data_IF_039469979936
#
_entry.id   IF_039469979936
#
_cell.length_a   1.000
_cell.length_b   1.000
_cell.length_c   1.000
_cell.angle_alpha   90.00
_cell.angle_beta   90.00
_cell.angle_gamma   90.00
#
_symmetry.space_group_name_H-M   'P 1'
#
loop_
_entity.id
_entity.type
_entity.pdbx_description
1 polymer ?
#
# COMPACT_ATOMS: atom_id res chain seq x y z
N UNK A 1 23.25 -39.07 -4.03
CA UNK A 1 24.17 -38.31 -3.60
C UNK A 1 24.10 -37.07 -3.71
N UNK A 2 23.44 -36.39 -2.73
CA UNK A 2 22.46 -35.34 -2.52
C UNK A 2 22.94 -34.29 -0.90
N UNK A 3 24.63 -33.56 -1.35
CA UNK A 3 24.69 -33.12 0.06
C UNK A 3 25.47 -31.29 -0.14
N UNK A 4 25.04 -31.01 -0.95
CA UNK A 4 25.11 -29.28 -1.45
C UNK A 4 24.03 -28.59 -1.35
N UNK A 5 22.99 -28.73 -1.26
CA UNK A 5 21.89 -27.89 -0.85
C UNK A 5 21.56 -27.78 0.67
N UNK A 6 21.32 -26.60 1.38
CA UNK A 6 20.85 -26.48 2.23
C UNK A 6 19.06 -26.11 2.37
N UNK A 7 18.87 -26.72 1.21
CA UNK A 7 17.22 -26.48 1.29
C UNK A 7 16.69 -27.31 -0.09
N UNK A 8 15.43 -27.69 -0.40
CA UNK A 8 14.86 -29.12 -1.10
C UNK A 8 14.87 -27.84 -2.08
N UNK A 9 15.55 -28.84 -3.22
CA UNK A 9 15.40 -28.16 -4.72
C UNK A 9 14.07 -28.03 -5.83
N UNK A 10 13.54 -29.32 -5.23
CA UNK A 10 11.97 -29.76 -5.96
C UNK A 10 10.92 -29.11 -5.37
N UNK A 11 10.80 -27.46 -6.13
CA UNK A 11 9.17 -26.73 -5.55
C UNK A 11 9.14 -26.19 -6.95
N UNK A 12 8.13 -25.45 -7.14
CA UNK A 12 7.58 -24.84 -8.30
C UNK A 12 7.72 -23.62 -7.64
N UNK A 13 8.46 -22.82 -8.60
CA UNK A 13 9.19 -21.11 -8.88
C UNK A 13 8.14 -21.06 -9.19
N UNK A 14 7.93 -19.86 -8.46
CA UNK A 14 6.72 -18.92 -9.42
C UNK A 14 7.66 -17.85 -10.49
N UNK A 15 7.80 -17.82 -11.62
CA UNK A 15 8.59 -17.01 -12.33
C UNK A 15 8.34 -15.66 -12.54
N UNK A 16 7.03 -15.27 -12.02
CA UNK A 16 6.11 -14.23 -12.38
C UNK A 16 5.77 -13.55 -10.85
N UNK A 17 7.30 -12.58 -10.60
CA UNK A 17 6.58 -11.78 -9.23
C UNK A 17 5.17 -11.44 -8.81
N UNK A 18 4.22 -11.49 -8.51
CA UNK A 18 2.73 -10.69 -8.76
C UNK A 18 2.93 -10.05 -7.36
N UNK A 19 2.78 -8.87 -7.52
CA UNK A 19 2.73 -7.93 -6.89
C UNK A 19 1.64 -8.25 -5.60
N UNK A 20 0.40 -8.47 -6.01
CA UNK A 20 -0.43 -9.20 -5.32
C UNK A 20 -0.72 -10.46 -4.69
N UNK A 21 0.26 -11.06 -4.56
CA UNK A 21 0.60 -12.61 -4.40
C UNK A 21 0.51 -12.26 -2.38
N UNK A 22 -0.51 -12.76 -1.82
CA UNK A 22 -0.79 -12.34 -0.21
C UNK A 22 -0.73 -13.68 0.31
N UNK A 23 -0.54 -14.74 -0.19
CA UNK A 23 -0.53 -16.22 0.32
C UNK A 23 0.46 -16.58 1.16
N UNK A 24 0.39 -16.76 2.45
CA UNK A 24 1.05 -16.40 3.70
C UNK A 24 2.64 -17.59 3.10
N UNK A 25 2.25 -18.75 3.11
CA UNK A 25 2.75 -19.88 2.73
C UNK A 25 3.89 -19.37 1.60
N UNK A 26 3.72 -18.82 0.75
CA UNK A 26 4.44 -18.56 -0.12
C UNK A 26 5.17 -16.92 0.37
N UNK A 27 5.11 -16.10 1.23
CA UNK A 27 5.64 -14.98 1.97
C UNK A 27 6.81 -15.33 2.90
N UNK A 28 6.10 -16.62 3.67
CA UNK A 28 7.25 -17.19 4.69
C UNK A 28 8.26 -17.70 3.57
N UNK A 29 8.33 -18.52 2.54
CA UNK A 29 9.33 -19.45 1.73
C UNK A 29 10.21 -18.05 1.11
N UNK A 30 9.44 -17.12 0.30
CA UNK A 30 10.52 -16.30 0.04
C UNK A 30 11.07 -15.49 0.63
N UNK A 31 10.74 -15.35 2.21
CA UNK A 31 11.39 -14.73 2.86
C UNK A 31 12.59 -15.53 3.55
N UNK A 32 12.27 -16.70 3.67
CA UNK A 32 13.29 -17.70 4.43
C UNK A 32 14.12 -18.11 3.46
N UNK A 33 13.84 -18.10 2.05
CA UNK A 33 15.31 -18.77 1.17
C UNK A 33 15.83 -17.42 0.57
N UNK A 34 15.20 -15.90 0.55
CA UNK A 34 15.95 -14.82 0.24
C UNK A 34 17.34 -14.79 0.48
N UNK A 35 18.28 -14.78 0.16
CA UNK A 35 19.57 -14.57 0.09
C UNK A 35 20.09 -13.37 -0.17
N UNK A 36 20.93 -12.48 1.01
CA UNK A 36 21.82 -11.35 0.89
C UNK A 36 22.77 -11.33 0.47
N UNK A 37 23.21 -11.08 -0.86
CA UNK A 37 24.46 -11.46 -1.82
C UNK A 37 25.44 -9.50 -1.25
N UNK A 38 26.38 -10.01 -1.44
CA UNK A 38 27.38 -8.52 -1.53
C UNK A 38 26.81 -7.00 -2.12
N UNK A 39 26.02 -7.31 -2.94
CA UNK A 39 25.57 -6.51 -4.00
C UNK A 39 24.48 -6.07 -3.50
N UNK A 40 23.44 -7.16 -2.92
CA UNK A 40 21.98 -7.07 -2.37
C UNK A 40 22.23 -5.70 -1.12
N UNK A 41 23.36 -6.50 -0.50
CA UNK A 41 23.71 -5.65 0.65
C UNK A 41 24.35 -4.32 0.44
N UNK A 42 24.68 -3.74 -0.71
CA UNK A 42 24.98 -2.38 -1.32
C UNK A 42 23.77 -1.54 -1.29
N UNK A 43 22.72 -2.71 -2.37
CA UNK A 43 21.38 -1.89 -2.67
C UNK A 43 20.35 -1.50 -1.32
N UNK A 44 20.40 -2.40 -0.13
CA UNK A 44 19.39 -2.08 0.56
C UNK A 44 20.23 -1.23 1.74
N UNK A 45 21.53 -1.17 1.88
CA UNK A 45 22.53 -0.08 2.68
C UNK A 45 21.98 1.31 1.90
N UNK A 46 22.26 1.50 0.56
CA UNK A 46 21.63 2.61 0.08
C UNK A 46 20.15 3.30 0.11
N UNK A 47 19.49 2.31 -0.20
CA UNK A 47 18.44 2.39 0.30
C UNK A 47 17.64 3.11 1.78
N UNK A 48 18.15 2.02 3.06
CA UNK A 48 18.05 2.29 4.23
C UNK A 48 18.98 3.95 4.28
N UNK A 49 19.80 4.45 3.95
CA UNK A 49 20.57 5.21 4.43
C UNK A 49 19.94 6.60 3.84
N UNK A 50 19.06 6.44 2.95
CA UNK A 50 18.13 7.22 2.10
C UNK A 50 16.65 7.76 3.28
N UNK A 51 15.88 6.75 3.63
CA UNK A 51 14.81 5.78 4.05
C UNK A 51 15.04 6.28 5.77
N UNK A 52 15.62 5.42 6.50
CA UNK A 52 15.91 5.83 7.73
C UNK A 52 15.71 7.03 8.64
N UNK A 53 16.20 8.36 7.85
CA UNK A 53 16.26 9.53 8.77
C UNK A 53 15.23 10.20 8.29
N UNK A 54 14.29 9.90 7.31
CA UNK A 54 12.82 10.35 7.20
C UNK A 54 11.89 9.53 7.71
N UNK A 55 12.20 8.73 8.53
CA UNK A 55 11.19 8.09 9.30
C UNK A 55 10.92 8.61 11.00
N UNK A 56 12.47 9.10 11.04
CA UNK A 56 12.87 9.82 12.56
C UNK A 56 12.28 11.10 12.95
N UNK A 57 12.16 11.96 11.74
CA UNK A 57 11.96 13.20 11.66
C UNK A 57 10.72 13.85 11.40
N UNK A 58 9.79 13.29 12.01
CA UNK A 58 8.36 13.58 11.89
C UNK A 58 8.23 15.28 12.32
N UNK A 59 8.62 16.13 11.59
CA UNK A 59 8.36 17.17 12.02
C UNK A 59 9.49 18.70 11.28
N UNK A 60 10.01 18.01 10.61
CA UNK A 60 11.48 18.52 10.10
C UNK A 60 10.99 18.44 8.52
N UNK A 61 11.54 20.08 7.35
CA UNK A 61 11.24 19.77 6.65
C UNK A 61 11.81 18.96 5.34
N UNK A 62 11.99 17.85 5.57
CA UNK A 62 12.28 16.33 5.36
C UNK A 62 12.14 15.50 5.20
N UNK A 63 10.77 15.55 6.13
CA UNK A 63 9.75 14.33 6.49
C UNK A 63 9.02 13.96 4.92
N UNK A 64 8.61 13.01 4.57
CA UNK A 64 7.51 12.88 3.29
C UNK A 64 8.98 12.99 1.94
N UNK A 65 9.90 13.53 1.60
CA UNK A 65 10.40 13.69 0.52
C UNK A 65 11.48 13.09 0.10
N UNK A 66 11.53 11.32 -0.07
CA UNK A 66 12.17 10.41 -0.04
C UNK A 66 11.70 9.49 -1.76
N UNK A 67 12.93 9.75 -2.79
CA UNK A 67 11.80 9.60 -4.00
C UNK A 67 13.43 8.48 -3.91
N UNK A 68 12.99 6.92 -4.13
CA UNK A 68 14.33 6.22 -4.78
C UNK A 68 13.74 5.53 -6.50
N UNK A 69 14.95 5.45 -6.74
CA UNK A 69 14.47 4.84 -8.24
C UNK A 69 15.81 2.91 -8.24
N UNK A 70 14.63 2.51 -8.63
CA UNK A 70 15.74 1.03 -9.00
C UNK A 70 15.51 0.96 -10.09
N UNK A 71 16.99 0.98 -10.93
CA UNK A 71 17.19 0.46 -12.37
C UNK A 71 17.67 -0.66 -12.78
N UNK A 72 18.17 -1.42 -13.68
CA UNK A 72 18.80 -2.51 -14.24
C UNK A 72 18.45 -3.30 -15.47
N UNK A 73 18.73 -4.13 -15.58
CA UNK A 73 18.76 -4.93 -17.05
C UNK A 73 17.07 -6.04 -16.79
N UNK A 74 16.82 -6.44 -17.84
CA UNK A 74 15.52 -7.72 -17.77
C UNK A 74 16.34 -8.91 -16.90
N UNK A 75 15.82 -9.81 -16.20
CA UNK A 75 16.22 -10.53 -15.40
C UNK A 75 17.13 -10.12 -13.56
N UNK A 76 17.32 -8.95 -13.58
CA UNK A 76 18.23 -8.91 -12.72
C UNK A 76 17.90 -8.62 -11.29
N UNK A 77 16.62 -8.99 -11.31
CA UNK A 77 15.66 -9.09 -9.89
C UNK A 77 15.52 -8.27 -9.39
N UNK A 78 14.97 -6.86 -9.65
CA UNK A 78 14.82 -5.84 -9.57
C UNK A 78 13.35 -6.00 -8.92
N UNK A 79 12.03 -6.20 -9.64
CA UNK A 79 10.57 -6.71 -8.83
C UNK A 79 10.83 -7.15 -7.77
N UNK A 80 11.78 -8.59 -7.89
CA UNK A 80 12.15 -9.08 -6.37
C UNK A 80 12.76 -8.42 -5.19
N UNK A 81 13.49 -7.76 -5.28
CA UNK A 81 13.91 -6.69 -4.76
C UNK A 81 13.32 -5.60 -4.24
N UNK A 82 12.19 -5.18 -5.02
CA UNK A 82 11.27 -4.17 -4.56
C UNK A 82 10.12 -5.43 -3.74
N UNK A 83 9.77 -6.40 -3.88
CA UNK A 83 8.52 -7.17 -3.32
C UNK A 83 9.33 -7.46 -1.82
N UNK A 84 10.63 -7.81 -1.53
CA UNK A 84 10.96 -7.94 -0.33
C UNK A 84 11.16 -6.89 0.27
N UNK A 85 11.60 -5.93 -0.45
CA UNK A 85 11.85 -4.35 0.27
C UNK A 85 10.15 -3.85 0.67
N UNK A 86 9.33 -4.49 0.13
CA UNK A 86 7.93 -3.69 0.61
C UNK A 86 7.28 -5.14 2.42
N UNK A 87 7.68 -6.05 1.60
CA UNK A 87 7.77 -7.61 3.04
C UNK A 87 8.59 -6.31 4.03
N UNK A 88 9.46 -6.07 4.30
CA UNK A 88 11.01 -5.68 5.08
C UNK A 88 10.05 -4.40 5.54
N UNK A 89 8.92 -3.65 4.87
CA UNK A 89 9.12 -2.15 5.30
C UNK A 89 7.70 -1.72 5.74
N UNK A 90 6.51 -2.80 5.74
CA UNK A 90 5.40 -3.23 6.10
C UNK A 90 5.90 -3.55 7.58
N UNK A 91 6.93 -4.63 8.03
CA UNK A 91 7.75 -5.21 8.79
C UNK A 91 6.48 -6.77 8.69
N UNK A 92 6.26 -7.40 7.57
CA UNK A 92 5.34 -8.43 7.53
C UNK A 92 5.14 -9.08 8.41
N UNK A 93 3.59 -9.63 8.99
CA UNK A 93 3.75 -10.48 10.15
C UNK A 93 3.67 -11.92 9.17
N UNK A 94 3.88 -12.83 8.75
CA UNK A 94 4.02 -14.50 8.46
C UNK A 94 4.27 -15.21 9.12
N UNK A 95 3.37 -16.27 8.99
CA UNK A 95 3.13 -17.46 10.10
C UNK A 95 2.94 -18.90 9.50
N UNK A 96 3.82 -19.61 10.14
CA UNK A 96 3.96 -21.23 9.17
C UNK A 96 4.11 -22.34 10.37
N UNK A 97 3.62 -23.68 10.35
CA UNK A 97 3.22 -24.46 11.05
C UNK A 97 2.94 -23.79 12.64
N UNK A 98 1.82 -22.96 12.59
CA UNK A 98 1.88 -22.36 13.96
C UNK A 98 2.90 -21.62 14.59
N UNK A 99 3.91 -20.45 13.76
CA UNK A 99 5.11 -20.15 14.36
C UNK A 99 4.81 -18.83 13.34
N UNK A 100 4.70 -17.62 14.31
CA UNK A 100 4.34 -16.41 13.71
C UNK A 100 5.59 -16.00 13.56
N UNK A 101 6.27 -15.13 13.02
CA UNK A 101 7.51 -14.48 12.15
C UNK A 101 7.60 -12.99 11.73
N UNK A 102 8.29 -11.80 11.93
CA UNK A 102 8.15 -10.77 11.37
C UNK A 102 9.23 -10.41 9.92
N UNK A 103 8.70 -9.99 9.20
CA UNK A 103 9.83 -10.23 8.23
C UNK A 103 11.37 -9.73 8.21
N UNK A 104 11.38 -8.71 9.51
CA UNK A 104 13.04 -8.52 10.19
C UNK A 104 13.54 -9.55 10.81
N UNK A 105 12.76 -10.49 11.40
CA UNK A 105 13.49 -11.29 11.71
C UNK A 105 14.19 -12.43 10.56
N UNK A 106 13.36 -12.61 9.54
CA UNK A 106 14.18 -13.39 8.74
C UNK A 106 15.52 -12.84 8.09
N UNK A 107 15.91 -11.62 8.44
CA UNK A 107 17.19 -10.93 7.80
C UNK A 107 17.90 -10.72 8.83
N UNK A 108 17.86 -10.80 10.41
CA UNK A 108 19.25 -10.86 11.78
C UNK A 108 20.32 -11.90 11.23
N UNK A 109 19.99 -13.09 10.55
CA UNK A 109 20.54 -13.72 10.49
C UNK A 109 21.42 -14.08 9.17
N UNK A 110 20.95 -12.55 8.25
CA UNK A 110 21.39 -13.12 6.65
C UNK A 110 22.15 -11.50 6.54
N UNK A 111 21.95 -11.00 7.75
CA UNK A 111 23.02 -9.16 7.06
C UNK A 111 23.71 -9.40 8.09
N UNK A 112 24.80 -9.44 8.26
CA UNK A 112 25.98 -9.45 9.37
C UNK A 112 26.65 -8.25 9.22
N UNK A 113 26.07 -6.99 8.46
CA UNK A 113 26.23 -5.01 8.34
C UNK A 113 25.45 -5.06 9.94
N UNK A 114 25.87 -4.94 10.86
CA UNK A 114 25.17 -4.55 12.23
C UNK A 114 24.66 -2.77 12.08
N UNK A 115 25.35 -1.93 11.58
CA UNK A 115 24.76 -0.81 11.00
C UNK A 115 23.25 -0.74 9.87
N UNK A 116 23.71 -1.63 9.06
CA UNK A 116 22.32 -1.64 7.99
C UNK A 116 21.55 -2.19 8.94
N UNK A 117 21.67 -3.54 9.80
CA UNK A 117 20.50 -4.07 10.50
C UNK A 117 19.50 -2.86 11.81
N UNK A 118 20.72 -2.24 12.36
CA UNK A 118 20.53 -1.16 12.92
C UNK A 118 19.35 -0.28 12.21
N UNK A 119 19.50 0.27 11.08
CA UNK A 119 18.67 1.15 10.21
C UNK A 119 17.87 0.35 10.23
N UNK A 120 17.67 -0.93 9.50
CA UNK A 120 16.45 -1.76 9.27
C UNK A 120 15.26 -1.73 9.97
N UNK A 121 15.84 -2.39 11.35
CA UNK A 121 15.21 -2.31 12.92
C UNK A 121 14.55 -0.72 13.19
N UNK A 122 15.09 0.36 12.97
CA UNK A 122 14.41 1.09 12.94
C UNK A 122 13.42 1.63 12.53
N UNK A 123 14.09 1.75 10.80
CA UNK A 123 12.47 1.86 9.72
C UNK A 123 11.39 1.39 10.34
N UNK A 124 11.63 0.14 10.45
CA UNK A 124 10.63 -1.11 10.70
C UNK A 124 9.91 -0.83 12.26
N UNK A 125 10.61 0.01 13.10
CA UNK A 125 9.54 0.27 14.58
C UNK A 125 8.46 1.00 14.31
N UNK A 126 7.99 1.40 13.42
CA UNK A 126 6.64 2.43 12.58
C UNK A 126 5.97 1.59 12.14
N UNK A 127 4.80 1.54 12.33
CA UNK A 127 3.48 1.08 11.91
C UNK A 127 3.80 1.44 10.31
N UNK A 128 3.49 0.92 9.06
CA UNK A 128 4.01 1.21 8.06
C UNK A 128 2.94 0.48 7.29
N UNK A 129 2.40 1.08 6.21
CA UNK A 129 1.41 0.66 4.93
C UNK A 129 2.40 1.07 4.26
N UNK A 130 2.45 -0.67 3.28
CA UNK A 130 2.83 -0.47 2.17
C UNK A 130 1.93 -0.64 0.81
N UNK A 131 2.29 0.09 -0.04
CA UNK A 131 1.52 -0.01 -1.57
C UNK A 131 2.03 -0.31 -2.74
N UNK A 132 1.96 -1.35 -3.01
CA UNK A 132 3.32 -2.12 -3.96
C UNK A 132 1.80 -2.02 -5.12
N UNK A 133 1.70 -1.10 -6.59
CA UNK A 133 1.24 -1.67 -7.76
C UNK A 133 1.81 -1.41 -9.22
N UNK A 134 1.68 -1.72 -10.08
CA UNK A 134 1.92 -1.74 -11.61
C UNK A 134 0.98 -0.42 -12.02
N UNK A 135 1.68 0.57 -12.12
CA UNK A 135 1.63 1.61 -13.27
C UNK A 135 0.58 1.60 -14.63
N UNK A 136 1.25 0.83 -15.14
CA UNK A 136 0.39 0.35 -16.85
C UNK A 136 -0.81 -0.21 -16.61
N UNK A 137 -1.06 -1.34 -15.59
CA UNK A 137 -1.53 -2.15 -15.09
C UNK A 137 -3.41 -1.15 -14.55
N UNK A 138 -3.07 0.15 -14.05
CA UNK A 138 -4.13 0.87 -13.32
C UNK A 138 -3.89 2.36 -14.18
N UNK A 139 -3.21 2.27 -15.12
CA UNK A 139 -3.61 3.74 -15.96
C UNK A 139 -4.58 3.36 -16.94
N UNK A 140 -5.83 4.43 -17.10
CA UNK A 140 -6.30 4.75 -18.01
C UNK A 140 -5.87 5.54 -19.18
N UNK A 141 -6.03 5.06 -19.92
CA UNK A 141 -5.02 5.36 -21.72
C UNK A 141 -5.81 6.66 -22.39
N UNK A 142 -6.71 7.49 -21.51
CA UNK A 142 -7.28 8.72 -22.34
C UNK A 142 -6.38 9.91 -21.80
N UNK A 143 -5.85 10.24 -20.60
CA UNK A 143 -5.24 11.40 -19.67
C UNK A 143 -3.79 10.74 -20.01
N UNK A 144 -2.77 11.17 -20.83
CA UNK A 144 -1.48 11.32 -20.68
C UNK A 144 -1.23 12.35 -19.55
N UNK A 145 -1.99 13.50 -19.49
CA UNK A 145 -1.29 14.51 -18.67
C UNK A 145 -1.76 14.22 -17.04
N UNK A 146 -0.95 13.68 -16.32
CA UNK A 146 -1.20 13.95 -14.53
C UNK A 146 -1.35 11.82 -14.18
N UNK A 147 -1.30 10.97 -15.29
CA UNK A 147 -1.69 9.82 -15.73
C UNK A 147 -1.34 9.06 -13.91
N UNK A 148 0.32 9.47 -13.94
CA UNK A 148 0.86 8.54 -12.99
C UNK A 148 0.64 9.28 -11.38
N UNK A 149 -0.03 10.75 -11.34
CA UNK A 149 -0.94 11.50 -10.16
C UNK A 149 -2.34 10.49 -9.80
N UNK A 150 -2.89 10.40 -10.84
CA UNK A 150 -4.15 9.88 -10.95
C UNK A 150 -3.92 8.33 -10.77
N UNK A 151 -3.16 7.29 -10.99
CA UNK A 151 -3.09 6.10 -10.32
C UNK A 151 -2.76 5.86 -8.75
N UNK A 152 -1.79 7.25 -8.54
CA UNK A 152 -1.34 7.05 -7.10
C UNK A 152 -2.36 7.80 -5.88
N UNK A 153 -3.46 8.82 -6.72
CA UNK A 153 -4.19 9.17 -5.82
C UNK A 153 -5.56 7.84 -5.71
N UNK A 154 -5.51 7.01 -6.65
CA UNK A 154 -6.25 6.04 -6.86
C UNK A 154 -6.39 4.71 -6.13
N UNK A 155 -4.95 4.68 -5.65
CA UNK A 155 -4.23 3.30 -5.11
C UNK A 155 -4.66 4.07 -3.54
N UNK A 156 -4.19 5.09 -3.56
CA UNK A 156 -3.86 5.46 -2.32
C UNK A 156 -5.54 5.93 -1.95
N UNK A 157 -6.51 6.08 -2.46
CA UNK A 157 -8.02 6.18 -1.71
C UNK A 157 -8.53 4.58 -1.61
N UNK A 158 -7.97 3.60 -2.30
CA UNK A 158 -8.72 2.23 -2.52
C UNK A 158 -8.11 1.68 -0.67
N UNK A 159 -6.76 1.92 -0.87
CA UNK A 159 -5.56 1.33 0.57
C UNK A 159 -6.44 1.84 1.85
N UNK A 160 -7.06 3.25 1.62
CA UNK A 160 -7.75 4.00 3.00
C UNK A 160 -9.07 3.58 3.23
N UNK A 161 -9.84 3.15 1.68
CA UNK A 161 -10.91 2.03 1.68
C UNK A 161 -12.02 3.49 1.35
N UNK A 162 -11.71 4.38 0.64
CA UNK A 162 -12.46 5.59 0.03
C UNK A 162 -12.47 5.09 -1.45
N UNK A 163 -13.31 6.13 -2.05
CA UNK A 163 -13.65 6.22 -3.97
C UNK A 163 -12.75 6.01 -4.87
N UNK A 164 -12.00 5.21 -5.02
CA UNK A 164 -11.01 4.60 -6.08
C UNK A 164 -11.19 5.75 -7.33
N UNK A 165 -12.29 5.75 -7.89
CA UNK A 165 -12.72 5.84 -8.92
C UNK A 165 -12.46 7.70 -9.36
N UNK A 166 -13.26 8.22 -8.32
CA UNK A 166 -13.55 9.59 -8.27
C UNK A 166 -12.99 10.39 -7.24
N UNK A 167 -11.95 11.39 -7.74
CA UNK A 167 -10.90 11.75 -6.26
C UNK A 167 -12.22 12.91 -5.53
N UNK A 168 -12.49 13.60 -6.08
CA UNK A 168 -13.68 14.17 -5.61
C UNK A 168 -14.75 13.46 -5.06
N UNK A 169 -14.95 12.35 -4.76
CA UNK A 169 -16.15 11.18 -3.96
C UNK A 169 -15.16 11.01 -2.98
N UNK A 170 -13.75 10.47 -3.19
CA UNK A 170 -12.81 10.32 -2.31
C UNK A 170 -12.77 11.80 -1.23
N UNK A 171 -12.47 13.09 -1.18
CA UNK A 171 -12.45 13.80 -0.87
C UNK A 171 -13.66 14.00 -0.22
N UNK A 172 -14.70 13.94 -0.28
CA UNK A 172 -15.95 14.34 0.05
C UNK A 172 -16.05 13.15 1.44
N UNK A 173 -15.79 11.87 1.08
CA UNK A 173 -15.62 10.79 2.26
C UNK A 173 -14.77 10.85 3.43
N UNK A 174 -13.72 11.36 2.90
CA UNK A 174 -12.34 11.98 3.50
C UNK A 174 -12.90 13.38 4.67
N UNK A 175 -13.36 14.04 4.13
CA UNK A 175 -13.93 15.50 4.94
C UNK A 175 -15.11 15.10 5.84
N UNK A 176 -16.12 13.91 5.44
CA UNK A 176 -16.79 13.26 6.24
C UNK A 176 -16.82 12.42 7.70
N UNK A 177 -15.27 11.95 7.18
CA UNK A 177 -14.70 11.10 8.11
C UNK A 177 -13.69 12.21 9.26
N UNK A 178 -13.32 13.14 8.63
CA UNK A 178 -12.77 13.87 9.14
C UNK A 178 -13.41 14.77 10.84
N UNK A 179 -14.70 14.60 10.33
CA UNK A 179 -15.91 15.01 10.57
C UNK A 179 -16.61 14.81 12.07
N UNK A 180 -16.73 13.34 11.76
CA UNK A 180 -17.09 12.05 12.25
C UNK A 180 -18.45 12.06 11.82
N UNK A 181 -18.89 12.04 10.28
CA UNK A 181 -20.02 12.22 10.07
C UNK A 181 -20.22 11.18 9.10
N UNK A 182 -19.23 10.27 8.41
CA UNK A 182 -19.19 9.56 7.00
C UNK A 182 -20.65 8.50 7.44
N UNK A 183 -20.48 7.48 9.21
CA UNK A 183 -20.67 6.64 9.08
C UNK A 183 -22.52 7.04 9.46
N UNK A 184 -22.64 8.22 9.86
CA UNK A 184 -24.06 9.16 9.80
C UNK A 184 -24.44 8.97 8.32
N UNK A 185 -23.89 9.66 7.65
CA UNK A 185 -24.15 9.74 5.87
C UNK A 185 -24.50 8.43 5.19
N UNK A 186 -23.65 7.38 5.46
CA UNK A 186 -23.63 5.84 4.76
C UNK A 186 -24.83 4.95 5.78
N UNK A 187 -25.61 5.51 6.87
CA UNK A 187 -26.70 4.62 7.47
C UNK A 187 -27.71 5.81 6.67
N UNK A 188 -27.40 6.57 6.75
CA UNK A 188 -28.87 7.76 5.97
C UNK A 188 -29.25 7.21 4.53
N UNK A 189 -27.59 6.95 3.87
CA UNK A 189 -27.36 6.57 2.05
C UNK A 189 -28.36 5.11 2.27
N UNK A 190 -28.03 4.64 2.86
CA UNK A 190 -28.84 2.78 3.07
C UNK A 190 -30.58 2.86 3.26
N UNK A 191 -30.77 3.61 4.47
CA UNK A 191 -32.08 3.96 4.34
C UNK A 191 -33.33 4.01 3.03
N UNK A 192 -32.30 5.35 2.37
CA UNK A 192 -33.05 5.88 1.12
C UNK A 192 -33.21 5.15 0.00
N UNK A 193 -31.83 4.07 -0.39
CA UNK A 193 -31.41 3.42 -1.82
C UNK A 193 -31.70 1.84 -1.37
N UNK A 194 -31.74 1.12 -0.05
CA UNK A 194 -31.70 0.10 0.48
C UNK A 194 -30.63 -0.83 -0.03
N UNK A 195 -29.44 0.21 -0.21
CA UNK A 195 -28.33 -0.55 -1.20
C UNK A 195 -27.34 0.54 -0.02
N UNK A 196 -25.77 -0.41 -0.06
CA UNK A 196 -24.83 0.54 0.84
C UNK A 196 -24.57 1.43 -0.05
N UNK A 197 -23.60 2.54 0.69
CA UNK A 197 -22.74 3.48 -0.34
C UNK A 197 -21.65 3.23 -1.22
N UNK A 198 -21.18 2.04 -0.20
CA UNK A 198 -19.66 1.96 -0.58
C UNK A 198 -20.19 0.95 -2.36
N UNK A 199 -21.25 0.67 -2.35
CA UNK A 199 -21.55 -0.64 -3.25
C UNK A 199 -21.97 0.65 -4.59
N UNK A 200 -23.17 1.60 -4.26
CA UNK A 200 -23.31 2.10 -5.52
C UNK A 200 -22.10 3.81 -5.52
N UNK A 201 -21.25 4.13 -5.28
CA UNK A 201 -20.43 5.18 -5.12
C UNK A 201 -20.13 5.34 -6.45
N UNK A 202 -19.45 4.55 -7.35
CA UNK A 202 -19.04 4.17 -8.79
C UNK A 202 -19.96 4.31 -9.93
N UNK A 203 -20.84 4.59 -9.34
CA UNK A 203 -22.75 5.08 -10.51
C UNK A 203 -22.77 6.59 -8.96
N UNK A 204 -23.03 7.02 -8.71
CA UNK A 204 -23.52 8.04 -7.82
C UNK A 204 -24.28 9.11 -8.28
N UNK A 205 -23.52 9.36 -9.80
CA UNK A 205 -24.59 10.27 -10.68
C UNK A 205 -26.37 9.57 -10.74
N UNK A 206 -26.18 8.73 -10.72
CA UNK A 206 -27.74 8.01 -10.40
C UNK A 206 -28.79 8.89 -9.06
N UNK A 207 -27.75 8.44 -7.87
CA UNK A 207 -28.06 8.87 -6.87
C UNK A 207 -28.04 10.23 -6.07
N UNK A 208 -27.81 11.16 -7.03
CA UNK A 208 -27.61 12.65 -6.65
C UNK A 208 -28.51 13.33 -5.65
N UNK A 209 -29.93 12.66 -5.39
CA UNK A 209 -30.87 13.25 -4.45
C UNK A 209 -30.66 12.78 -3.52
N UNK A 210 -30.41 11.43 -3.56
CA UNK A 210 -30.49 10.64 -2.01
C UNK A 210 -29.04 10.85 -1.16
N UNK A 211 -27.74 11.22 -2.10
CA UNK A 211 -26.63 11.73 -1.67
C UNK A 211 -26.63 13.23 -0.94
N UNK A 212 -27.68 13.94 -2.08
CA UNK A 212 -27.84 15.25 -0.89
C UNK A 212 -28.31 14.83 0.24
N UNK A 213 -29.15 13.95 0.02
CA UNK A 213 -30.20 14.14 1.59
C UNK A 213 -29.74 13.50 2.51
N UNK A 214 -28.89 12.23 2.09
CA UNK A 214 -27.92 11.80 3.44
C UNK A 214 -27.05 13.06 3.12
N UNK A 215 -26.34 13.68 3.16
CA UNK A 215 -25.31 14.80 3.70
C UNK A 215 -26.09 15.90 3.97
N UNK A 216 -27.09 15.90 3.48
CA UNK A 216 -27.87 17.39 4.40
C UNK A 216 -27.66 16.77 6.31
N UNK A 217 -28.35 15.38 5.95
CA UNK A 217 -28.64 14.61 7.33
C UNK A 217 -27.44 14.63 8.52
N UNK A 218 -26.33 14.09 7.69
CA UNK A 218 -25.05 13.98 8.46
C UNK A 218 -24.27 15.29 8.59
N UNK A 219 -24.31 16.51 7.98
CA UNK A 219 -23.55 17.21 7.93
C UNK A 219 -24.31 18.58 8.74
N UNK A 220 -26.04 18.61 9.31
CA UNK A 220 -26.95 19.61 9.42
C UNK A 220 -27.02 20.45 8.64
N UNK A 221 -27.01 20.47 7.58
CA UNK A 221 -26.91 21.67 6.45
C UNK A 221 -28.03 21.11 5.41
N UNK A 222 -28.02 22.21 4.90
CA UNK A 222 -29.53 22.22 3.52
C UNK A 222 -29.41 21.50 3.10
N UNK A 223 -30.03 20.82 2.08
CA UNK A 223 -30.42 20.17 0.82
C UNK A 223 -29.72 21.10 -0.22
N UNK A 224 -29.48 22.45 -0.46
CA UNK A 224 -29.30 23.37 -1.19
C UNK A 224 -27.66 23.48 -1.26
N UNK A 225 -27.29 23.38 0.65
CA UNK A 225 -26.19 23.37 0.47
C UNK A 225 -24.98 22.42 0.08
N UNK A 226 -25.44 21.13 0.33
CA UNK A 226 -25.33 19.45 0.47
C UNK A 226 -24.70 19.63 -1.11
N UNK A 227 -26.22 19.70 -1.52
CA UNK A 227 -25.46 19.76 -3.54
C UNK A 227 -24.40 20.29 -4.24
N UNK A 228 -23.84 21.10 -3.50
CA UNK A 228 -22.34 21.84 -3.88
C UNK A 228 -21.12 21.02 -4.00
N UNK A 229 -21.20 19.62 -3.15
CA UNK A 229 -20.42 18.98 -3.02
C UNK A 229 -19.69 18.03 -4.17
N UNK A 230 -20.81 17.55 -4.89
CA UNK A 230 -20.69 16.70 -5.68
C UNK A 230 -20.76 17.42 -7.18
N UNK A 231 -20.99 18.62 -7.42
CA UNK A 231 -21.23 19.55 -8.18
C UNK A 231 -20.51 20.07 -9.29
N UNK A 232 -19.30 20.01 -9.16
CA UNK A 232 -18.19 20.59 -9.98
C UNK A 232 -17.04 19.56 -10.87
#
# INVERSE_FOLDING_TARGET
MNRFFSKQLTRDINGVVKAEQKDNDSIYVELDEYVITQELNRHFRAFFSAYAPSVDHSGSAMSGKVGVWISGFFGSGKSHFLKILSYLLENKSVEKDGEGRQAFDFFKDKITDTALLADIKKSVSKDTDVILFNIDSRANTEDRENAILKVFLKVFNERVGYCADFPHIAHLERELDKRDQYDSFKAKFAELTLSTWEEERDAYDFYRDELSEALAHASDQSKESAKHWYSK
#
